data_IF_307393521993
#
_entry.id   IF_307393521993
#
_cell.length_a   1.000
_cell.length_b   1.000
_cell.length_c   1.000
_cell.angle_alpha   90.00
_cell.angle_beta   90.00
_cell.angle_gamma   90.00
#
_symmetry.space_group_name_H-M   'P 1'
#
loop_
_entity.id
_entity.type
_entity.pdbx_description
1 polymer ?
#
# COMPACT_ATOMS: atom_id res chain seq x y z
N UNK A 1 23.17 -0.18 -19.53
CA UNK A 1 22.93 1.30 -19.96
C UNK A 1 21.71 1.42 -19.68
N UNK A 2 21.01 0.65 -20.39
CA UNK A 2 19.55 0.68 -19.95
C UNK A 2 18.71 0.57 -18.92
N UNK A 3 18.94 0.15 -18.11
CA UNK A 3 18.41 0.02 -16.77
C UNK A 3 18.50 1.35 -16.12
N UNK A 4 19.81 2.13 -16.32
CA UNK A 4 19.92 3.80 -15.70
C UNK A 4 19.10 5.03 -17.00
N UNK A 5 19.20 4.53 -18.03
CA UNK A 5 18.38 5.66 -18.83
C UNK A 5 16.57 5.17 -18.60
N UNK A 6 16.37 3.96 -18.59
CA UNK A 6 14.94 3.79 -17.71
C UNK A 6 14.60 4.53 -16.41
N UNK A 7 15.23 4.52 -15.77
CA UNK A 7 15.21 5.13 -14.24
C UNK A 7 15.01 6.63 -14.57
N UNK A 8 15.86 7.43 -15.45
CA UNK A 8 16.14 8.60 -15.58
C UNK A 8 14.64 8.89 -16.72
N UNK A 9 14.09 7.78 -17.05
CA UNK A 9 13.03 8.45 -18.38
C UNK A 9 11.78 8.00 -17.16
N UNK A 10 11.74 7.42 -16.60
CA UNK A 10 10.59 7.01 -15.49
C UNK A 10 10.61 8.07 -14.35
N UNK A 11 11.90 8.84 -14.06
CA UNK A 11 11.72 9.97 -12.97
C UNK A 11 11.42 11.10 -13.83
N UNK A 12 12.02 11.39 -14.92
CA UNK A 12 11.51 12.67 -16.06
C UNK A 12 9.80 12.78 -15.97
N UNK A 13 9.57 11.76 -15.90
CA UNK A 13 7.79 11.43 -16.71
C UNK A 13 6.98 11.89 -15.22
N UNK A 14 7.64 10.93 -14.07
CA UNK A 14 7.06 11.36 -12.76
C UNK A 14 7.42 12.87 -12.52
N UNK A 15 8.34 13.28 -12.56
CA UNK A 15 8.49 14.75 -12.43
C UNK A 15 7.52 15.92 -13.11
N UNK A 16 6.67 15.52 -13.84
CA UNK A 16 5.99 16.20 -14.87
C UNK A 16 4.76 16.87 -13.53
N UNK A 17 4.41 18.08 -13.94
CA UNK A 17 3.41 18.53 -12.87
C UNK A 17 2.17 17.91 -12.98
N UNK A 18 1.79 17.38 -14.00
CA UNK A 18 0.44 17.04 -14.52
C UNK A 18 0.27 15.41 -13.61
N UNK A 19 1.67 14.61 -13.34
CA UNK A 19 1.94 13.23 -13.00
C UNK A 19 1.79 13.55 -11.14
N UNK A 20 2.43 14.90 -10.99
CA UNK A 20 2.51 15.11 -9.91
C UNK A 20 1.20 15.19 -9.09
N UNK A 21 0.40 16.57 -9.70
CA UNK A 21 -1.12 16.75 -9.04
C UNK A 21 -1.90 15.20 -9.29
N UNK A 22 -1.74 14.12 -10.14
CA UNK A 22 -2.43 13.06 -9.99
C UNK A 22 -1.96 12.32 -8.68
N UNK A 23 -0.55 12.13 -8.29
CA UNK A 23 0.25 11.61 -7.15
C UNK A 23 -0.51 12.07 -6.09
N UNK A 24 -0.34 13.66 -5.92
CA UNK A 24 -0.90 14.35 -5.08
C UNK A 24 -2.56 14.16 -4.45
N UNK A 25 -3.12 13.72 -5.35
CA UNK A 25 -4.89 13.60 -5.50
C UNK A 25 -4.73 12.10 -4.95
N UNK A 26 -4.09 11.48 -5.47
CA UNK A 26 -3.89 9.99 -4.86
C UNK A 26 -3.63 9.73 -3.74
N UNK A 27 -2.46 10.34 -3.25
CA UNK A 27 -2.51 10.16 -1.53
C UNK A 27 -3.25 10.60 -0.75
N UNK A 28 -3.71 11.61 -1.05
CA UNK A 28 -4.80 12.40 -0.30
C UNK A 28 -5.98 11.71 -0.30
N UNK A 29 -6.57 11.03 -1.50
CA UNK A 29 -7.57 10.65 -1.30
C UNK A 29 -7.41 9.07 -0.58
N UNK A 30 -6.03 8.55 -0.65
CA UNK A 30 -5.66 7.73 0.09
C UNK A 30 -5.58 7.64 1.55
N UNK A 31 -5.39 8.51 1.98
CA UNK A 31 -5.03 9.13 3.14
C UNK A 31 -6.33 9.26 4.30
N UNK A 32 -7.09 9.91 3.92
CA UNK A 32 -8.83 10.15 4.14
C UNK A 32 -9.18 8.22 3.90
N UNK A 33 -9.14 7.46 2.95
CA UNK A 33 -9.84 6.07 3.28
C UNK A 33 -8.60 5.55 3.80
N UNK A 34 -7.56 5.67 4.11
CA UNK A 34 -6.74 4.99 4.91
C UNK A 34 -7.19 5.16 6.47
N UNK A 35 -7.85 6.20 7.15
CA UNK A 35 -8.29 6.34 8.33
C UNK A 35 -9.12 5.78 8.46
N UNK A 36 -10.16 5.66 7.37
CA UNK A 36 -11.25 4.91 7.79
C UNK A 36 -11.41 3.11 8.11
N UNK A 37 -11.45 3.04 9.21
CA UNK A 37 -11.13 1.15 9.51
C UNK A 37 -12.20 0.31 8.79
N UNK A 38 -11.89 -0.89 8.20
CA UNK A 38 -12.43 -1.67 7.60
C UNK A 38 -12.73 -1.15 6.02
N UNK A 39 -12.19 -0.30 5.45
CA UNK A 39 -12.57 -0.29 3.71
C UNK A 39 -11.11 -0.49 3.30
N UNK A 40 -9.80 -0.18 4.00
CA UNK A 40 -8.52 -0.47 3.27
C UNK A 40 -8.30 -0.32 1.85
N UNK A 41 -6.34 -0.09 1.77
CA UNK A 41 -6.19 0.25 0.26
C UNK A 41 -6.91 -0.52 -1.08
N UNK A 42 -6.97 -1.45 -0.80
CA UNK A 42 -7.81 -2.39 -2.02
C UNK A 42 -8.78 -1.90 -2.23
N UNK A 43 -9.70 -1.58 -1.45
CA UNK A 43 -11.37 -1.07 -1.90
C UNK A 43 -10.93 0.44 -2.40
N UNK A 44 -9.99 1.00 -1.79
CA UNK A 44 -9.91 2.22 -2.93
C UNK A 44 -9.01 2.12 -3.81
N UNK A 45 -8.37 1.47 -4.09
CA UNK A 45 -8.30 1.12 -5.69
C UNK A 45 -8.99 1.07 -6.52
N UNK A 46 -10.00 -0.25 -5.62
CA UNK A 46 -10.92 -0.88 -6.65
C UNK A 46 -12.08 0.51 -7.08
N UNK A 47 -12.35 1.50 -6.39
CA UNK A 47 -13.39 2.35 -6.84
C UNK A 47 -12.42 3.43 -7.70
N UNK A 48 -11.20 3.63 -7.26
CA UNK A 48 -10.39 4.90 -8.32
C UNK A 48 -10.52 3.84 -9.77
N UNK A 49 -10.48 2.47 -10.12
CA UNK A 49 -9.76 1.98 -11.14
C UNK A 49 -11.30 2.42 -12.30
N UNK A 50 -11.95 2.34 -12.39
CA UNK A 50 -12.42 3.28 -13.55
C UNK A 50 -12.77 4.70 -13.91
N UNK A 51 -11.75 5.36 -12.84
CA UNK A 51 -11.64 6.71 -13.29
C UNK A 51 -9.89 6.94 -14.38
N UNK A 52 -9.63 5.91 -13.97
CA UNK A 52 -8.34 5.49 -14.64
C UNK A 52 -8.16 5.62 -16.34
N UNK A 53 -9.44 5.33 -16.60
CA UNK A 53 -9.45 4.40 -18.33
C UNK A 53 -9.48 6.13 -18.62
N UNK A 54 -9.82 7.22 -17.81
CA UNK A 54 -9.76 8.91 -18.66
C UNK A 54 -8.28 9.20 -18.96
N UNK A 55 -7.12 8.69 -18.24
CA UNK A 55 -5.82 9.31 -17.61
C UNK A 55 -5.17 8.40 -18.37
N UNK A 56 -3.81 9.04 -18.84
CA UNK A 56 -2.83 8.42 -19.71
C UNK A 56 -2.16 7.16 -18.44
N UNK A 57 -1.81 6.01 -18.99
CA UNK A 57 -1.47 5.07 -17.92
C UNK A 57 -0.51 4.89 -17.08
N UNK A 58 0.47 6.09 -17.26
CA UNK A 58 1.59 6.37 -16.49
C UNK A 58 0.90 7.41 -15.22
N UNK A 59 0.45 8.11 -15.72
CA UNK A 59 -0.19 8.86 -14.58
C UNK A 59 -1.33 8.15 -13.68
N UNK A 60 -1.93 7.33 -14.28
CA UNK A 60 -2.83 6.26 -13.63
C UNK A 60 -2.16 5.55 -12.71
N UNK A 61 -1.21 4.91 -13.10
CA UNK A 61 -0.56 4.10 -11.88
C UNK A 61 -0.04 4.78 -10.58
N UNK A 62 0.71 5.77 -11.23
CA UNK A 62 1.23 7.03 -10.13
C UNK A 62 0.06 7.12 -9.16
N UNK A 63 -0.47 7.80 -9.90
CA UNK A 63 -1.75 7.70 -8.77
C UNK A 63 -2.46 6.15 -7.86
N UNK A 64 -2.68 5.62 -8.59
CA UNK A 64 -2.93 4.42 -7.73
C UNK A 64 -2.12 4.10 -6.76
N UNK A 65 -0.81 4.06 -7.10
CA UNK A 65 0.49 3.81 -6.24
C UNK A 65 0.32 5.19 -5.30
N UNK A 66 -0.26 6.52 -5.26
CA UNK A 66 -0.23 7.40 -3.91
C UNK A 66 -1.35 7.10 -3.66
N UNK A 67 -2.79 6.44 -3.79
CA UNK A 67 -3.99 6.13 -2.78
C UNK A 67 -3.25 5.06 -2.08
N UNK A 68 -2.52 4.12 -2.50
CA UNK A 68 -1.72 2.76 -1.78
C UNK A 68 -1.20 3.05 -0.60
N UNK A 69 0.20 4.04 -0.65
CA UNK A 69 0.46 4.30 -0.13
C UNK A 69 0.15 5.54 0.76
N UNK A 70 -0.80 6.00 0.62
CA UNK A 70 -1.71 7.17 1.20
C UNK A 70 -2.39 6.28 2.61
N UNK A 71 -3.55 5.23 1.95
CA UNK A 71 -3.77 4.91 2.50
C UNK A 71 -3.40 3.79 3.74
N UNK A 72 -2.19 3.38 3.89
CA UNK A 72 -0.77 3.06 4.70
C UNK A 72 -0.61 3.80 5.58
N UNK A 73 -0.21 5.06 5.25
CA UNK A 73 -0.63 6.22 6.31
C UNK A 73 -1.46 6.82 6.56
N UNK A 74 -1.95 6.73 6.64
CA UNK A 74 -3.63 6.86 6.95
C UNK A 74 -3.71 5.63 8.05
N UNK A 75 -3.86 4.61 7.84
CA UNK A 75 -4.12 2.98 8.70
C UNK A 75 -3.09 3.44 9.84
N UNK A 76 -2.04 4.03 9.89
CA UNK A 76 -0.67 3.71 10.38
C UNK A 76 -1.18 5.13 11.35
N UNK A 77 -1.78 6.06 11.00
CA UNK A 77 -1.98 7.39 12.30
C UNK A 77 -3.10 7.06 12.61
N UNK A 78 -4.28 6.39 12.01
CA UNK A 78 -5.44 5.70 13.30
C UNK A 78 -5.21 5.31 14.16
N UNK A 79 -4.24 3.89 13.77
CA UNK A 79 -4.13 2.98 15.00
C UNK A 79 -2.93 3.79 15.78
N UNK A 80 -2.09 4.91 15.66
CA UNK A 80 -1.74 5.39 16.84
C UNK A 80 -2.25 5.98 17.84
N UNK A 81 -3.25 6.87 16.76
CA UNK A 81 -4.12 7.83 17.58
C UNK A 81 -5.83 7.51 18.23
N UNK A 82 -5.87 6.55 17.30
CA UNK A 82 -7.59 5.63 17.57
C UNK A 82 -7.46 4.23 18.11
N UNK A 83 -6.13 3.74 18.32
CA UNK A 83 -6.12 2.44 18.32
C UNK A 83 -7.16 1.40 17.40
N UNK A 84 -7.52 2.30 16.17
CA UNK A 84 -7.95 1.77 15.57
C UNK A 84 -7.41 1.25 13.95
N UNK A 85 -6.90 0.30 13.82
CA UNK A 85 -6.02 -0.44 12.43
C UNK A 85 -7.16 -0.53 11.46
N UNK A 86 -6.47 0.86 10.25
CA UNK A 86 -6.82 1.09 9.59
C UNK A 86 -7.06 0.28 8.17
N UNK A 87 -5.85 -0.61 8.31
CA UNK A 87 -5.10 -1.57 7.35
C UNK A 87 -4.82 -2.58 8.44
N UNK A 88 -4.74 -3.63 7.98
CA UNK A 88 -4.18 -5.14 8.57
C UNK A 88 -2.32 -4.92 8.83
N UNK A 89 -1.62 -4.27 8.05
CA UNK A 89 -0.45 -4.34 8.70
C UNK A 89 -0.33 -3.05 9.30
N UNK A 90 -1.07 -2.38 9.73
CA UNK A 90 -1.50 -0.95 10.82
C UNK A 90 -1.70 -1.80 12.17
N UNK A 91 -1.89 -3.26 12.16
CA UNK A 91 -2.59 -3.19 13.59
C UNK A 91 -1.17 -3.60 14.70
N UNK A 92 0.01 -3.82 13.96
CA UNK A 92 0.68 -4.46 15.04
C UNK A 92 1.51 -2.66 15.47
N UNK A 93 1.14 -1.63 14.50
CA UNK A 93 1.17 -0.32 14.94
C UNK A 93 0.57 0.35 16.21
N UNK A 94 -0.61 -0.74 16.18
CA UNK A 94 -1.39 0.01 17.73
C UNK A 94 -0.47 -0.66 18.83
N UNK A 95 -0.05 -1.48 19.27
CA UNK A 95 0.65 -2.30 20.17
C UNK A 95 1.53 -0.99 20.54
N UNK A 96 2.73 -0.75 19.83
CA UNK A 96 3.31 -0.03 20.67
C UNK A 96 2.76 1.67 20.50
N UNK A 97 2.26 2.16 19.32
CA UNK A 97 2.13 3.42 18.96
C UNK A 97 0.95 3.95 19.65
N UNK A 98 -0.14 3.36 20.24
CA UNK A 98 -1.25 3.85 20.87
C UNK A 98 -0.90 4.14 22.24
N UNK A 99 -0.14 2.72 22.73
CA UNK A 99 0.73 3.21 24.54
C UNK A 99 1.67 4.62 24.46
N UNK A 100 2.18 4.35 23.48
CA UNK A 100 3.27 6.27 23.30
C UNK A 100 2.18 7.08 23.23
N UNK A 101 1.20 7.41 22.26
CA UNK A 101 0.13 8.40 22.53
C UNK A 101 -0.63 8.35 23.60
N UNK A 102 -1.12 8.03 24.50
CA UNK A 102 -1.69 8.00 25.65
C UNK A 102 -0.65 8.48 26.92
N UNK A 103 0.59 8.38 26.33
CA UNK A 103 1.23 9.19 27.27
C UNK A 103 1.77 10.31 27.08
N UNK A 104 1.07 11.12 25.94
CA UNK A 104 1.02 12.28 25.36
C UNK A 104 2.34 12.85 24.31
N UNK A 105 3.28 11.43 23.99
CA UNK A 105 4.42 11.74 23.16
C UNK A 105 3.53 10.86 21.59
N UNK A 106 2.71 11.51 20.99
CA UNK A 106 1.65 10.91 20.20
C UNK A 106 2.60 11.42 18.61
N UNK A 107 3.06 12.45 18.79
CA UNK A 107 3.95 13.49 17.72
C UNK A 107 5.44 12.55 17.52
N UNK A 108 5.68 11.91 19.11
CA UNK A 108 7.31 11.14 18.71
C UNK A 108 6.96 9.98 17.75
N UNK A 109 5.31 9.50 17.93
CA UNK A 109 5.40 7.78 17.53
C UNK A 109 5.13 8.39 16.08
N UNK A 110 4.30 9.12 15.56
CA UNK A 110 3.88 9.37 14.14
C UNK A 110 5.41 9.65 13.56
N UNK A 111 5.89 10.26 13.96
CA UNK A 111 6.85 10.80 13.55
C UNK A 111 8.30 9.58 13.18
N UNK A 112 8.22 8.78 14.07
CA UNK A 112 9.06 7.41 14.11
C UNK A 112 8.71 6.74 13.24
N UNK A 113 7.17 6.76 12.81
CA UNK A 113 6.79 6.11 11.77
C UNK A 113 6.95 6.45 10.38
N UNK A 114 6.44 7.72 10.51
CA UNK A 114 7.14 8.44 8.83
C UNK A 114 8.84 8.20 8.33
N UNK A 115 9.34 8.23 9.29
CA UNK A 115 11.15 8.21 8.93
C UNK A 115 11.15 6.57 8.89
N UNK A 116 10.46 5.82 9.49
CA UNK A 116 10.60 4.21 9.51
C UNK A 116 10.00 3.88 8.02
N UNK A 117 8.80 4.56 7.71
CA UNK A 117 8.12 4.43 6.05
C UNK A 117 9.58 4.54 5.24
N UNK A 118 9.50 5.80 5.44
CA UNK A 118 10.66 6.18 4.37
C UNK A 118 12.00 5.89 4.47
N UNK A 119 11.94 5.20 5.34
CA UNK A 119 13.85 3.99 5.02
C UNK A 119 13.19 2.74 4.22
N UNK A 120 11.94 2.29 4.85
CA UNK A 120 11.52 0.80 4.24
C UNK A 120 11.09 1.03 2.61
N UNK A 121 10.72 2.25 2.40
CA UNK A 121 10.11 2.82 0.79
C UNK A 121 11.17 3.39 0.10
N UNK A 122 12.37 3.30 0.65
CA UNK A 122 13.67 3.51 0.17
C UNK A 122 14.49 2.01 -0.66
N UNK A 123 14.64 1.29 1.03
CA UNK A 123 15.23 0.36 0.59
C UNK A 123 14.38 -0.97 -0.39
N UNK A 124 12.86 -0.88 0.16
CA UNK A 124 11.84 -1.82 -0.93
C UNK A 124 12.38 -1.28 -2.47
N UNK A 125 12.27 0.06 -2.61
CA UNK A 125 12.33 0.41 -4.33
C UNK A 125 13.96 0.00 -4.75
N UNK A 126 14.69 0.18 -3.57
CA UNK A 126 16.13 -0.51 -4.41
C UNK A 126 16.38 -2.16 -4.45
N UNK A 127 15.45 -2.45 -3.75
CA UNK A 127 15.42 -4.65 -3.83
C UNK A 127 14.45 -4.49 -5.34
N UNK A 128 13.33 -3.54 -5.37
CA UNK A 128 12.69 -3.86 -6.59
C UNK A 128 13.58 -3.39 -7.52
N UNK A 129 14.01 -2.40 -8.13
CA UNK A 129 14.93 -2.04 -9.20
C UNK A 129 16.31 -3.48 -9.22
N UNK A 130 16.74 -3.45 -8.20
CA UNK A 130 17.66 -5.22 -8.46
C UNK A 130 16.89 -6.12 -8.83
N UNK A 131 15.88 -6.36 -8.27
CA UNK A 131 15.29 -7.72 -8.61
C UNK A 131 13.89 -7.94 -10.10
N UNK A 132 13.53 -6.57 -10.45
CA UNK A 132 12.78 -6.24 -10.96
C UNK A 132 12.80 -7.46 -12.76
N UNK A 133 14.09 -7.22 -13.08
CA UNK A 133 14.14 -7.89 -14.12
C UNK A 133 13.63 -9.51 -14.14
N UNK A 134 14.24 -9.95 -13.22
CA UNK A 134 13.84 -11.24 -13.06
C UNK A 134 12.57 -11.74 -12.24
N UNK A 135 11.94 -10.65 -11.84
CA UNK A 135 10.45 -10.94 -11.46
C UNK A 135 9.54 -10.73 -12.72
N UNK A 136 9.89 -9.82 -13.70
CA UNK A 136 9.37 -9.73 -15.01
C UNK A 136 9.65 -10.81 -15.82
N UNK A 137 10.69 -11.35 -16.38
CA UNK A 137 10.41 -12.64 -16.86
C UNK A 137 10.44 -13.89 -16.28
N UNK A 138 10.04 -14.02 -15.35
CA UNK A 138 9.22 -15.16 -14.20
C UNK A 138 7.77 -14.51 -14.81
N UNK A 139 7.24 -13.69 -14.38
CA UNK A 139 6.03 -12.70 -14.84
C UNK A 139 5.41 -13.35 -16.20
N UNK A 140 6.08 -13.06 -16.90
CA UNK A 140 5.79 -13.24 -18.44
C UNK A 140 5.77 -14.88 -19.02
N UNK A 141 6.01 -15.40 -17.67
CA UNK A 141 6.33 -17.33 -18.11
C UNK A 141 4.67 -17.45 -17.63
N UNK A 142 4.17 -17.11 -16.55
CA UNK A 142 2.92 -17.38 -16.00
C UNK A 142 1.85 -17.25 -17.55
N UNK A 143 0.57 -18.29 -17.97
CA UNK A 143 -0.19 -17.98 -18.76
C UNK A 143 -1.50 -17.82 -18.12
N UNK A 144 -2.53 -17.39 -18.21
CA UNK A 144 -4.04 -17.58 -18.33
C UNK A 144 -4.41 -18.41 -17.36
N UNK A 145 -3.70 -20.05 -17.41
CA UNK A 145 -4.29 -20.91 -16.45
C UNK A 145 -3.26 -20.92 -15.33
N UNK A 146 -2.12 -20.20 -15.17
CA UNK A 146 -1.06 -20.46 -14.17
C UNK A 146 -2.19 -18.88 -13.14
N UNK A 147 -2.27 -18.02 -13.79
CA UNK A 147 -3.05 -16.65 -12.85
C UNK A 147 -4.24 -17.24 -12.22
N UNK A 148 -5.05 -18.15 -13.28
CA UNK A 148 -6.55 -18.40 -12.78
C UNK A 148 -5.83 -19.35 -11.72
N UNK A 149 -5.18 -20.38 -11.71
CA UNK A 149 -4.79 -21.37 -10.26
C UNK A 149 -4.19 -20.43 -9.31
N UNK A 150 -3.70 -19.43 -9.25
CA UNK A 150 -3.15 -18.34 -8.10
C UNK A 150 -4.04 -17.93 -7.56
N UNK A 151 -5.07 -17.61 -8.47
CA UNK A 151 -6.63 -17.09 -7.57
C UNK A 151 -7.52 -17.51 -7.30
N UNK A 152 -7.49 -19.17 -7.68
CA UNK A 152 -8.28 -20.22 -7.02
C UNK A 152 -7.46 -20.18 -5.50
N UNK A 153 -5.74 -20.73 -5.43
CA UNK A 153 -5.39 -21.03 -4.58
C UNK A 153 -5.64 -19.87 -3.12
N UNK A 154 -5.19 -18.15 -4.01
CA UNK A 154 -6.06 -17.15 -2.75
C UNK A 154 -6.84 -17.36 -2.34
N UNK A 155 -8.04 -17.40 -2.92
CA UNK A 155 -9.28 -17.70 -2.46
C UNK A 155 -9.50 -18.82 -1.20
N UNK A 156 -9.37 -20.18 -1.84
CA UNK A 156 -9.03 -20.90 -0.77
C UNK A 156 -8.37 -20.68 0.42
N UNK A 157 -7.54 -19.84 0.18
CA UNK A 157 -6.53 -19.91 1.41
C UNK A 157 -7.35 -18.38 2.00
N UNK A 158 -7.99 -17.47 1.47
CA UNK A 158 -8.38 -16.61 2.40
C UNK A 158 -9.86 -17.48 3.34
N UNK A 159 -10.69 -17.95 2.34
CA UNK A 159 -11.75 -18.67 3.29
C UNK A 159 -11.11 -19.51 4.79
N UNK A 160 -10.06 -20.28 4.28
CA UNK A 160 -9.14 -20.98 5.31
C UNK A 160 -9.12 -20.34 6.35
N UNK A 161 -8.34 -19.39 6.67
CA UNK A 161 -8.25 -17.97 7.18
C UNK A 161 -9.20 -17.49 8.14
N UNK A 162 -10.37 -17.06 7.15
CA UNK A 162 -11.84 -16.73 7.52
C UNK A 162 -12.59 -17.24 8.56
N UNK A 163 -12.19 -19.05 8.43
CA UNK A 163 -13.16 -19.85 9.00
C UNK A 163 -12.29 -20.07 10.15
N UNK A 164 -11.15 -19.97 10.49
CA UNK A 164 -10.07 -20.19 11.31
C UNK A 164 -10.37 -19.19 12.22
N UNK A 165 -10.62 -18.00 11.88
CA UNK A 165 -10.88 -16.55 12.82
C UNK A 165 -11.82 -16.56 13.49
N UNK A 166 -12.96 -17.32 13.16
CA UNK A 166 -14.47 -17.56 13.64
C UNK A 166 -14.41 -18.93 14.57
N UNK A 167 -13.34 -19.33 14.60
CA UNK A 167 -13.34 -20.90 15.46
C UNK A 167 -12.39 -20.17 16.41
N UNK A 168 -12.15 -19.04 17.00
CA UNK A 168 -11.04 -18.41 18.09
C UNK A 168 -11.93 -18.61 19.24
N UNK A 169 -12.49 -19.05 20.36
CA UNK A 169 -12.77 -19.20 21.17
C UNK A 169 -13.00 -17.71 21.79
N UNK A 170 -13.91 -16.49 21.86
CA UNK A 170 -13.71 -15.32 23.21
C UNK A 170 -13.74 -15.60 24.20
N UNK A 171 -11.65 -15.54 24.54
CA UNK A 171 -11.41 -15.93 26.30
C UNK A 171 -12.32 -14.13 26.65
N UNK A 172 -13.05 -14.87 27.57
CA UNK A 172 -13.99 -13.86 28.39
C UNK A 172 -13.17 -13.78 29.35
#
# INVERSE_FOLDING_TARGET
MELIDNLLLGLQVAAEPTTLAYCFFGVLLGTVVGVLPGIGALAAISLLLPITYHIPPTAAIIMLAGVYYGAQYGGSTASILLNLPGTPSSAVTCLDGYPMAKKGRSGLALFVTTIASLVGAMSGLILLVLFSPMIADLGLKFGPAEFFSMMVLGLVCLLYTSDAADDTPCVD
#
